data_IF_500522334010
#
_entry.id   IF_500522334010
#
_cell.length_a   1.000
_cell.length_b   1.000
_cell.length_c   1.000
_cell.angle_alpha   90.00
_cell.angle_beta   90.00
_cell.angle_gamma   90.00
#
_symmetry.space_group_name_H-M   'P 1'
#
loop_
_entity.id
_entity.type
_entity.pdbx_description
1 polymer ?
#
# COMPACT_ATOMS: atom_id res chain seq x y z
N UNK A 1 8.39 -17.20 -14.41
CA UNK A 1 8.21 -15.93 -15.35
C UNK A 1 6.69 -15.27 -15.15
N UNK A 2 6.73 -14.07 -14.32
CA UNK A 2 5.51 -13.78 -13.28
C UNK A 2 5.36 -12.26 -14.45
N UNK A 3 4.80 -12.76 -15.49
CA UNK A 3 4.46 -11.68 -16.44
C UNK A 3 3.00 -10.94 -16.76
N UNK A 4 3.19 -9.94 -17.07
CA UNK A 4 2.40 -8.50 -16.81
C UNK A 4 0.99 -9.71 -17.51
N UNK A 5 -0.26 -9.38 -16.50
CA UNK A 5 -0.95 -10.23 -16.56
C UNK A 5 -2.30 -9.78 -17.74
N UNK A 6 -2.69 -10.01 -18.46
CA UNK A 6 -3.85 -9.79 -19.59
C UNK A 6 -4.90 -9.71 -18.58
N UNK A 7 -6.32 -9.02 -19.13
CA UNK A 7 -7.60 -8.65 -18.35
C UNK A 7 -8.31 -9.66 -17.66
N UNK A 8 -8.12 -10.78 -18.31
CA UNK A 8 -8.83 -12.42 -17.55
C UNK A 8 -8.49 -12.82 -16.26
N UNK A 9 -6.80 -12.81 -16.41
CA UNK A 9 -6.58 -13.11 -14.88
C UNK A 9 -6.73 -12.11 -13.97
N UNK A 10 -6.32 -10.68 -14.46
CA UNK A 10 -7.06 -9.57 -13.21
C UNK A 10 -8.13 -10.00 -12.77
N UNK A 11 -8.93 -10.31 -13.94
CA UNK A 11 -10.67 -10.32 -13.05
C UNK A 11 -10.49 -11.28 -12.09
N UNK A 12 -9.99 -12.75 -12.62
CA UNK A 12 -9.80 -13.84 -11.39
C UNK A 12 -8.72 -13.59 -10.33
N UNK A 13 -8.13 -13.33 -10.20
CA UNK A 13 -7.13 -12.54 -9.40
C UNK A 13 -8.00 -11.59 -8.27
N UNK A 14 -8.80 -11.10 -8.61
CA UNK A 14 -9.77 -10.07 -7.98
C UNK A 14 -11.32 -10.60 -7.65
N UNK A 15 -10.91 -11.94 -7.81
CA UNK A 15 -12.39 -12.75 -7.34
C UNK A 15 -12.51 -12.85 -6.01
N UNK A 16 -11.20 -12.96 -5.71
CA UNK A 16 -10.99 -14.00 -4.21
C UNK A 16 -11.46 -13.16 -3.28
N UNK A 17 -12.04 -13.62 -2.66
CA UNK A 17 -13.37 -13.29 -1.65
C UNK A 17 -13.10 -13.64 -0.33
N UNK A 18 -11.78 -14.56 -0.34
CA UNK A 18 -11.31 -15.34 1.06
C UNK A 18 -10.05 -14.19 1.55
N UNK A 19 -9.44 -13.62 0.51
CA UNK A 19 -7.99 -12.63 0.71
C UNK A 19 -8.68 -11.36 1.01
N UNK A 20 -7.45 -10.57 1.44
CA UNK A 20 -7.21 -9.33 1.58
C UNK A 20 -6.77 -8.76 -0.14
N UNK A 21 -6.86 -7.47 -0.72
CA UNK A 21 -6.17 -7.09 -1.56
C UNK A 21 -4.91 -5.21 -1.00
N UNK A 22 -3.83 -5.62 -0.85
CA UNK A 22 -3.55 -4.59 -0.90
C UNK A 22 -2.84 -3.96 -2.02
N UNK A 23 -3.22 -2.27 -2.54
CA UNK A 23 -3.07 -2.03 -3.46
C UNK A 23 -1.76 -0.73 -2.85
N UNK A 24 -0.30 -1.41 -3.72
CA UNK A 24 0.79 -0.12 -3.06
C UNK A 24 1.33 0.26 -4.28
N UNK A 25 1.39 1.90 -4.01
CA UNK A 25 1.84 3.23 -5.23
C UNK A 25 3.32 3.51 -4.23
N UNK A 26 4.12 3.67 -5.91
CA UNK A 26 5.24 3.94 -5.33
C UNK A 26 6.20 3.52 -5.08
N UNK A 27 6.11 2.25 -4.46
CA UNK A 27 7.12 1.35 -3.83
C UNK A 27 8.67 0.39 -4.99
N UNK A 28 9.17 0.77 -4.67
CA UNK A 28 10.37 -0.04 -4.76
C UNK A 28 11.20 -1.10 -3.97
N UNK A 29 11.07 -2.45 -4.26
CA UNK A 29 11.09 -3.44 -2.88
C UNK A 29 10.17 -3.23 -2.09
N UNK A 30 8.49 -3.99 -2.20
CA UNK A 30 7.79 -4.44 -1.43
C UNK A 30 8.38 -5.79 -1.01
N UNK A 31 8.37 -5.53 0.56
CA UNK A 31 8.51 -6.93 1.25
C UNK A 31 6.86 -6.75 2.53
N UNK A 32 6.33 -8.27 2.23
CA UNK A 32 5.28 -8.22 3.26
C UNK A 32 5.76 -9.67 4.23
N UNK A 33 5.63 -9.15 5.13
CA UNK A 33 5.69 -10.14 6.63
C UNK A 33 6.99 -11.09 6.14
N UNK A 34 8.00 -10.36 5.69
CA UNK A 34 9.80 -11.01 5.17
C UNK A 34 9.71 -11.26 3.54
N UNK A 35 8.53 -11.46 3.02
CA UNK A 35 8.75 -11.90 1.64
C UNK A 35 8.76 -11.12 0.48
N UNK A 36 10.16 -11.09 -0.21
CA UNK A 36 9.94 -10.26 -1.39
C UNK A 36 8.27 -10.16 -2.07
N UNK A 37 7.93 -9.17 -2.65
CA UNK A 37 6.56 -9.03 -3.73
C UNK A 37 6.84 -10.37 -4.80
N UNK A 38 7.80 -10.05 -5.43
CA UNK A 38 8.31 -11.25 -6.51
C UNK A 38 8.10 -12.42 -6.38
N UNK A 39 7.67 -12.30 -4.97
CA UNK A 39 7.74 -14.21 -4.43
C UNK A 39 5.74 -14.49 -4.20
N UNK A 40 5.50 -12.95 -3.92
CA UNK A 40 3.88 -13.54 -3.65
C UNK A 40 3.69 -13.34 -5.09
N UNK A 41 2.03 -13.89 -5.31
CA UNK A 41 1.26 -13.56 -5.67
C UNK A 41 0.61 -12.15 -6.28
N UNK A 42 1.09 -11.62 -7.33
CA UNK A 42 0.28 -10.52 -7.63
C UNK A 42 0.53 -9.86 -9.07
N UNK A 43 -0.14 -8.46 -9.24
CA UNK A 43 -0.56 -8.06 -10.70
C UNK A 43 -0.41 -6.75 -10.97
N UNK A 44 -0.36 -6.23 -11.44
CA UNK A 44 -0.24 -4.66 -12.02
C UNK A 44 -1.69 -4.52 -12.12
N UNK A 45 -1.86 -3.43 -10.82
CA UNK A 45 -3.05 -2.46 -10.66
C UNK A 45 -3.36 -1.41 -11.87
N UNK A 46 -4.54 -0.46 -11.81
CA UNK A 46 -4.28 0.49 -12.25
C UNK A 46 -3.17 1.92 -11.99
N UNK A 47 -2.97 2.74 -12.87
CA UNK A 47 -1.71 4.02 -12.26
C UNK A 47 -0.71 3.29 -12.17
N UNK A 48 0.21 2.63 -12.57
CA UNK A 48 1.58 1.93 -11.30
C UNK A 48 1.17 1.38 -10.26
N UNK A 49 0.34 1.21 -9.70
CA UNK A 49 -0.01 0.63 -8.26
C UNK A 49 0.45 -1.17 -9.08
N UNK A 50 1.39 -1.67 -7.92
CA UNK A 50 1.31 -3.16 -7.22
C UNK A 50 -0.19 -3.76 -6.90
N UNK A 51 -0.38 -4.71 -7.33
CA UNK A 51 -1.62 -5.19 -6.12
C UNK A 51 -1.37 -6.45 -5.50
N UNK A 52 -1.26 -6.96 -4.61
CA UNK A 52 -1.33 -8.26 -4.04
C UNK A 52 -2.27 -9.06 -3.30
N UNK A 53 -2.42 -10.38 -2.89
CA UNK A 53 -3.25 -10.66 -1.54
C UNK A 53 -2.75 -11.20 -1.01
N UNK A 54 -3.32 -10.89 0.47
CA UNK A 54 -2.71 -11.57 1.44
C UNK A 54 -3.95 -12.26 2.64
N UNK A 55 -3.31 -12.59 3.51
CA UNK A 55 -4.72 -13.49 4.16
C UNK A 55 -5.60 -11.74 5.13
N UNK A 56 -6.46 -12.28 5.87
CA UNK A 56 -6.82 -11.85 6.59
C UNK A 56 -6.52 -11.75 8.15
N UNK A 57 -5.37 -11.91 8.28
CA UNK A 57 -4.56 -11.92 9.46
C UNK A 57 -3.92 -10.78 9.48
N UNK A 58 -2.98 -10.35 10.48
CA UNK A 58 -1.69 -8.62 11.04
C UNK A 58 -0.98 -9.16 9.78
N UNK A 59 -0.85 -8.27 8.75
CA UNK A 59 0.61 -7.79 8.25
C UNK A 59 1.63 -7.16 8.55
N UNK A 60 2.40 -7.41 7.70
CA UNK A 60 3.43 -6.05 7.73
C UNK A 60 4.02 -5.81 6.87
N UNK A 61 4.04 -4.44 6.32
CA UNK A 61 4.33 -3.99 4.57
C UNK A 61 5.76 -3.19 4.80
N UNK A 62 6.47 -3.41 4.61
CA UNK A 62 7.82 -2.72 4.07
C UNK A 62 8.07 -2.38 3.06
N UNK A 63 8.63 -1.48 2.78
CA UNK A 63 9.01 -0.82 1.13
C UNK A 63 9.89 0.16 1.24
N UNK A 64 10.59 0.30 0.13
CA UNK A 64 11.77 1.39 0.17
C UNK A 64 11.11 2.84 -0.79
N UNK A 65 10.34 4.20 -0.28
CA UNK A 65 10.10 4.69 -1.08
C UNK A 65 11.19 5.99 -1.42
N UNK A 66 11.26 6.69 -3.16
CA UNK A 66 11.85 7.54 -2.96
C UNK A 66 11.32 8.39 -3.77
N UNK A 67 10.74 9.30 -2.41
CA UNK A 67 9.78 10.92 -2.62
C UNK A 67 10.26 11.79 -3.33
N UNK A 68 9.22 12.37 -4.49
CA UNK A 68 9.85 13.61 -4.95
C UNK A 68 9.87 14.72 -4.29
N UNK A 69 11.62 15.68 -4.78
CA UNK A 69 11.52 16.64 -3.49
C UNK A 69 10.69 17.41 -4.00
N UNK A 70 10.19 18.15 -2.77
CA UNK A 70 8.55 19.32 -2.99
C UNK A 70 9.66 20.65 -2.37
N UNK A 71 8.86 21.39 -2.39
CA UNK A 71 9.31 23.06 -2.05
C UNK A 71 10.13 22.55 -0.03
N UNK A 72 9.76 21.87 0.54
CA UNK A 72 9.95 21.88 1.71
C UNK A 72 11.18 20.96 1.94
N UNK A 73 11.23 20.12 1.32
CA UNK A 73 13.19 19.22 0.92
C UNK A 73 13.70 19.85 0.02
N UNK A 74 14.49 20.46 0.12
CA UNK A 74 15.61 20.54 -1.29
C UNK A 74 16.12 19.37 -1.75
N UNK A 75 15.96 18.04 -1.43
CA UNK A 75 16.46 16.58 -1.78
C UNK A 75 15.46 15.99 -2.15
N UNK A 76 15.53 14.78 -2.46
CA UNK A 76 14.35 13.62 -2.76
C UNK A 76 14.69 12.87 -1.04
N UNK A 77 13.36 12.83 -0.85
CA UNK A 77 13.16 11.88 0.53
C UNK A 77 13.22 10.12 0.24
N UNK A 78 14.71 9.23 0.37
CA UNK A 78 15.06 8.07 0.64
C UNK A 78 14.45 7.55 1.19
N UNK A 79 13.25 7.00 2.10
CA UNK A 79 13.11 6.97 3.02
C UNK A 79 13.09 5.35 2.46
N UNK A 80 13.96 4.30 3.26
CA UNK A 80 13.81 2.74 3.54
C UNK A 80 13.86 2.37 4.46
N UNK A 81 13.23 1.25 4.41
CA UNK A 81 12.52 0.18 5.32
C UNK A 81 11.34 0.97 5.90
N UNK A 82 10.93 1.56 5.64
CA UNK A 82 9.56 2.09 6.33
C UNK A 82 8.77 0.98 5.85
N UNK A 83 7.96 0.38 7.24
CA UNK A 83 7.08 -0.87 7.58
C UNK A 83 5.51 0.48 8.37
N UNK A 84 4.52 -0.34 7.64
CA UNK A 84 3.19 -0.08 8.63
C UNK A 84 2.67 -1.41 8.48
N UNK A 85 2.01 -1.72 9.87
CA UNK A 85 1.63 -2.25 10.48
C UNK A 85 0.35 -2.59 10.55
N UNK A 86 -0.41 -3.48 9.53
CA UNK A 86 -1.84 -3.72 8.96
C UNK A 86 -2.43 -3.87 10.31
N UNK A 87 -3.26 -3.41 10.50
CA UNK A 87 -4.67 -3.80 11.27
C UNK A 87 -5.41 -5.46 10.90
N UNK A 88 -6.10 -6.20 11.23
CA UNK A 88 -6.99 -7.01 10.72
C UNK A 88 -7.83 -6.58 9.25
N UNK A 89 -7.03 -7.65 8.59
CA UNK A 89 -7.90 -6.97 6.98
C UNK A 89 -9.05 -7.99 6.80
N UNK A 90 -10.18 -7.20 6.70
CA UNK A 90 -11.25 -8.10 5.80
C UNK A 90 -10.96 -8.51 4.49
N UNK A 91 -11.34 -9.85 4.71
CA UNK A 91 -11.83 -10.59 2.92
C UNK A 91 -12.28 -9.64 2.00
N UNK A 92 -12.14 -9.80 0.81
CA UNK A 92 -13.21 -8.97 -0.58
C UNK A 92 -12.72 -7.90 0.08
N UNK A 93 -11.88 -7.22 0.87
CA UNK A 93 -11.51 -5.19 0.77
C UNK A 93 -10.50 -5.36 0.15
N UNK A 94 -10.40 -3.95 -0.70
CA UNK A 94 -9.43 -3.28 -1.20
C UNK A 94 -8.82 -2.60 -0.39
N UNK A 95 -7.22 -2.70 -0.56
CA UNK A 95 -6.55 -1.24 0.69
C UNK A 95 -5.50 -0.89 -0.26
N UNK A 96 -5.43 0.63 0.36
CA UNK A 96 -4.32 1.50 -0.20
C UNK A 96 -3.42 1.64 0.39
N UNK A 97 -2.01 1.14 0.27
CA UNK A 97 -0.50 1.73 0.87
C UNK A 97 -0.12 2.84 0.36
N UNK A 98 0.07 4.07 0.78
CA UNK A 98 0.78 5.20 0.05
C UNK A 98 1.02 5.96 1.27
N UNK A 99 2.32 7.19 0.71
CA UNK A 99 2.96 7.82 1.75
C UNK A 99 2.14 9.19 1.51
N UNK A 100 1.91 9.86 2.13
CA UNK A 100 1.09 11.55 2.20
C UNK A 100 1.71 12.15 3.24
N UNK A 101 2.13 13.80 2.51
CA UNK A 101 2.19 14.63 3.28
C UNK A 101 1.28 15.13 3.97
N UNK A 102 1.25 14.34 5.34
CA UNK A 102 -0.17 14.44 6.23
C UNK A 102 0.37 13.84 7.87
N UNK A 103 0.32 14.79 8.50
CA UNK A 103 0.45 13.70 10.23
C UNK A 103 -0.92 12.38 10.27
N UNK A 104 -0.43 11.40 11.17
CA UNK A 104 -1.50 11.08 11.34
C UNK A 104 -2.73 11.42 12.20
N UNK A 105 -2.83 11.95 12.95
CA UNK A 105 -3.89 12.90 13.63
C UNK A 105 -4.71 13.50 12.30
N UNK A 106 -4.41 14.33 11.51
CA UNK A 106 -4.89 14.65 9.91
C UNK A 106 -5.41 13.76 9.12
N UNK A 107 -4.65 12.65 9.00
CA UNK A 107 -5.26 11.60 8.31
C UNK A 107 -6.40 11.08 8.88
N UNK A 108 -6.85 11.48 9.97
CA UNK A 108 -7.39 10.14 10.92
C UNK A 108 -9.15 11.05 10.84
N UNK A 109 -8.38 12.34 10.14
CA UNK A 109 -9.75 13.16 10.72
C UNK A 109 -10.16 13.62 8.98
N UNK A 110 -9.97 13.28 8.08
CA UNK A 110 -9.38 13.12 6.87
C UNK A 110 -10.79 12.47 6.17
N UNK A 111 -11.76 13.31 5.57
CA UNK A 111 -13.05 12.77 5.06
C UNK A 111 -13.30 12.24 3.42
N UNK A 112 -12.50 11.06 3.33
CA UNK A 112 -12.72 10.94 1.31
C UNK A 112 -14.61 10.20 0.97
N UNK A 113 -14.76 10.55 0.03
CA UNK A 113 -15.95 9.88 -0.82
C UNK A 113 -15.39 8.83 -1.62
N UNK A 114 -14.28 8.54 -1.56
CA UNK A 114 -13.39 7.44 -2.76
C UNK A 114 -12.83 6.11 -0.78
N UNK A 115 -12.49 6.47 -0.30
CA UNK A 115 -11.80 5.86 0.62
C UNK A 115 -11.86 5.87 2.19
N UNK A 116 -12.00 4.77 3.46
CA UNK A 116 -11.96 5.17 4.78
C UNK A 116 -10.46 5.19 5.41
N UNK A 117 -10.57 6.06 6.06
CA UNK A 117 -9.28 5.90 7.06
C UNK A 117 -9.01 4.57 7.89
N UNK A 118 -7.59 4.13 7.26
CA UNK A 118 -7.55 2.71 8.58
C UNK A 118 -6.73 3.02 9.33
N UNK A 119 -5.33 3.60 9.16
CA UNK A 119 -4.17 3.64 9.99
C UNK A 119 -3.44 4.35 8.96
N UNK A 120 -1.98 4.98 9.95
CA UNK A 120 -1.18 5.79 9.63
C UNK A 120 -0.19 5.79 9.99
N UNK A 121 1.10 5.91 10.24
CA UNK A 121 2.40 5.73 10.76
C UNK A 121 2.89 6.99 10.59
N UNK A 122 3.35 8.13 11.50
CA UNK A 122 4.63 8.80 10.73
C UNK A 122 6.09 8.38 10.49
N UNK A 123 6.51 8.54 9.43
CA UNK A 123 7.71 8.06 8.65
C UNK A 123 8.67 9.53 9.34
N UNK A 124 8.74 10.42 8.73
CA UNK A 124 9.25 12.15 9.39
C UNK A 124 8.09 12.64 9.59
N UNK A 125 8.55 14.35 9.58
CA UNK A 125 7.55 15.07 10.35
C UNK A 125 7.21 15.62 9.52
N UNK A 126 5.84 15.64 9.49
CA UNK A 126 4.73 15.79 8.37
C UNK A 126 4.66 14.93 7.27
N UNK A 127 5.01 13.72 7.38
CA UNK A 127 4.63 12.44 6.06
C UNK A 127 4.55 11.32 7.11
N UNK A 128 3.43 10.86 6.47
CA UNK A 128 2.56 9.07 7.10
C UNK A 128 2.60 8.41 6.03
N UNK A 129 3.02 7.14 6.15
CA UNK A 129 2.38 6.06 5.42
C UNK A 129 1.36 5.64 6.41
N UNK A 130 0.34 5.60 5.15
CA UNK A 130 -1.14 5.33 5.20
C UNK A 130 -1.94 4.13 4.79
N UNK A 131 -2.54 3.36 5.89
CA UNK A 131 -3.38 2.71 4.88
C UNK A 131 -4.96 2.90 5.00
N UNK A 132 -5.15 2.67 3.71
CA UNK A 132 -6.82 3.52 3.71
C UNK A 132 -7.63 1.80 2.82
N UNK A 133 -8.90 1.89 3.45
CA UNK A 133 -9.76 0.94 2.36
C UNK A 133 -10.42 1.63 1.37
N UNK A 134 -10.27 1.11 0.17
CA UNK A 134 -11.45 1.82 -0.68
C UNK A 134 -12.82 1.19 -0.36
N UNK A 135 -13.88 2.49 -1.12
CA UNK A 135 -15.28 2.32 -0.59
C UNK A 135 -15.73 1.38 -2.09
#
# INVERSE_FOLDING_TARGET
>A
MFGLFGGKKKKEFMSDNTKAYLHIYCAKNIIVDGQKFSELEHIKGDDLEDVIKVSTDKHIVTANYDLPSNSVFNSRIKAKDISISCPLLEAGKHYVISIYEVTPEVAATEESTFMDYVHAEEIEKGYSICLYRKK
#
